data_IF_410675091243
#
_entry.id   IF_410675091243
#
_cell.length_a   1.000
_cell.length_b   1.000
_cell.length_c   1.000
_cell.angle_alpha   90.00
_cell.angle_beta   90.00
_cell.angle_gamma   90.00
#
_symmetry.space_group_name_H-M   'P 1'
#
loop_
_entity.id
_entity.type
_entity.pdbx_description
1 polymer ?
#
# COMPACT_ATOMS: atom_id res chain seq x y z
N UNK A 1 22.28 4.59 -12.47
CA UNK A 1 21.12 4.29 -13.02
C UNK A 1 19.60 5.07 -12.09
N UNK A 2 19.09 6.21 -12.35
CA UNK A 2 18.10 6.83 -11.46
C UNK A 2 17.20 5.85 -11.03
N UNK A 3 16.88 5.89 -9.32
CA UNK A 3 16.46 4.87 -8.55
C UNK A 3 15.22 5.74 -9.13
N UNK A 4 14.31 4.03 -9.92
CA UNK A 4 12.68 4.39 -9.92
C UNK A 4 12.12 5.33 -8.89
N UNK A 5 11.16 5.95 -9.10
CA UNK A 5 10.63 6.50 -7.60
C UNK A 5 9.38 4.85 -7.15
N UNK A 6 9.69 4.65 -6.09
CA UNK A 6 8.91 4.32 -5.23
C UNK A 6 7.72 4.76 -4.71
N UNK A 7 6.40 3.96 -5.02
CA UNK A 7 5.09 4.69 -5.03
C UNK A 7 4.30 4.33 -3.92
N UNK A 8 4.04 4.69 -2.89
CA UNK A 8 2.89 4.55 -1.53
C UNK A 8 1.69 4.76 -1.40
N UNK A 9 0.94 3.46 -2.19
CA UNK A 9 -0.22 3.82 -1.75
C UNK A 9 -1.38 3.22 -0.92
N UNK A 10 -2.07 3.96 -0.45
CA UNK A 10 -3.00 3.79 0.89
C UNK A 10 -4.60 3.49 0.79
N UNK A 11 -4.97 2.93 1.58
CA UNK A 11 -6.78 2.88 1.19
C UNK A 11 -6.80 3.13 3.46
N UNK A 12 -7.97 3.83 3.31
CA UNK A 12 -8.05 4.20 5.21
C UNK A 12 -9.55 4.10 5.26
N UNK A 13 -9.77 3.42 6.31
CA UNK A 13 -10.96 3.64 7.22
C UNK A 13 -10.44 4.72 8.90
N UNK A 14 -11.45 4.86 9.52
CA UNK A 14 -10.89 5.43 10.79
C UNK A 14 -10.62 4.81 12.07
N UNK A 15 -10.29 3.21 11.61
CA UNK A 15 -9.98 2.83 12.76
C UNK A 15 -8.52 1.49 12.20
N UNK A 16 -8.70 1.36 10.48
CA UNK A 16 -7.87 0.14 9.44
C UNK A 16 -7.22 1.23 8.64
N UNK A 17 -5.58 0.81 8.53
CA UNK A 17 -5.03 1.63 7.35
C UNK A 17 -4.42 0.16 6.36
N UNK A 18 -4.22 0.53 4.95
CA UNK A 18 -3.30 -0.64 4.35
C UNK A 18 -2.78 -0.15 3.08
N UNK A 19 -1.43 -0.09 3.22
CA UNK A 19 -0.43 0.79 2.10
C UNK A 19 0.20 -0.74 1.68
N UNK A 20 0.34 -0.09 0.26
CA UNK A 20 1.36 -1.18 -0.39
C UNK A 20 2.32 -0.27 -1.46
N UNK A 21 3.37 -0.76 -1.09
CA UNK A 21 4.78 0.20 -1.86
C UNK A 21 4.99 -0.54 -3.36
N UNK A 22 5.05 0.13 -4.23
CA UNK A 22 5.10 -0.03 -5.89
C UNK A 22 6.25 0.58 -6.24
N UNK A 23 6.85 0.04 -7.63
CA UNK A 23 8.24 0.50 -8.22
C UNK A 23 7.57 0.09 -9.72
N UNK A 24 7.04 0.86 -10.68
CA UNK A 24 6.87 0.76 -12.07
C UNK A 24 6.09 -0.86 -12.36
N UNK A 25 6.88 -1.64 -12.39
CA UNK A 25 6.65 -3.10 -12.69
C UNK A 25 6.41 -4.03 -11.31
N UNK A 26 6.85 -4.17 -10.14
CA UNK A 26 7.01 -4.55 -9.09
C UNK A 26 6.11 -3.61 -7.76
N UNK A 27 6.13 -4.78 -6.50
CA UNK A 27 5.83 -4.52 -5.53
C UNK A 27 6.77 -4.75 -4.75
N UNK A 28 7.33 -3.60 -3.84
CA UNK A 28 8.14 -4.06 -3.18
C UNK A 28 8.07 -4.51 -1.64
N UNK A 29 6.68 -3.96 -0.85
CA UNK A 29 6.12 -4.60 0.10
C UNK A 29 4.91 -3.74 0.29
N UNK A 30 4.24 -4.67 1.25
CA UNK A 30 2.78 -4.23 1.77
C UNK A 30 2.76 -4.34 3.55
N UNK A 31 1.91 -3.39 4.18
CA UNK A 31 1.70 -3.48 5.49
C UNK A 31 -0.02 -2.62 6.02
N UNK A 32 -0.18 -3.19 6.89
CA UNK A 32 -1.92 -2.87 7.81
C UNK A 32 -1.58 -2.52 9.16
N UNK A 33 -2.39 -1.66 9.36
CA UNK A 33 -2.82 -1.07 11.04
C UNK A 33 -3.91 -0.71 11.23
N UNK A 34 -4.04 -1.14 12.31
CA UNK A 34 -4.90 -1.44 13.37
C UNK A 34 -5.73 0.31 13.92
N UNK A 35 -4.64 1.36 14.01
CA UNK A 35 -3.97 2.47 14.53
C UNK A 35 -3.68 3.35 13.45
N UNK A 36 -4.87 3.47 12.76
CA UNK A 36 -5.17 4.71 11.29
C UNK A 36 -4.04 4.63 10.90
N UNK A 37 -3.77 5.79 10.31
CA UNK A 37 -3.01 5.86 9.48
C UNK A 37 -1.36 6.46 9.40
N UNK A 38 -1.22 7.03 11.21
CA UNK A 38 0.08 6.72 11.85
C UNK A 38 1.00 5.79 12.23
N UNK A 39 0.14 4.71 12.46
CA UNK A 39 0.01 3.29 12.55
C UNK A 39 1.13 2.48 11.83
N UNK A 40 0.09 2.68 10.45
CA UNK A 40 0.52 2.75 8.99
C UNK A 40 1.89 2.91 8.51
N UNK A 41 2.36 4.38 8.68
CA UNK A 41 3.44 4.86 8.63
C UNK A 41 4.57 4.36 9.48
N UNK A 42 4.18 4.21 11.06
CA UNK A 42 5.25 3.54 11.76
C UNK A 42 5.79 1.75 11.52
N UNK A 43 4.58 1.54 10.60
CA UNK A 43 5.12 -0.36 10.40
C UNK A 43 5.62 -0.47 8.48
N UNK A 44 5.54 0.67 7.93
CA UNK A 44 5.81 0.89 6.74
C UNK A 44 7.07 1.50 7.03
N UNK A 45 7.73 2.30 8.15
CA UNK A 45 9.37 2.87 8.14
C UNK A 45 10.31 1.69 8.83
N UNK A 46 9.34 0.51 10.05
CA UNK A 46 10.40 -0.38 10.55
C UNK A 46 10.44 -1.49 9.23
N UNK A 47 10.09 -1.70 8.30
CA UNK A 47 10.24 -2.24 7.19
C UNK A 47 11.13 -2.04 6.25
N UNK A 48 11.11 -0.54 6.36
CA UNK A 48 12.37 0.19 5.45
C UNK A 48 11.80 0.99 4.32
N UNK A 49 10.75 0.69 4.03
CA UNK A 49 9.83 0.91 3.17
C UNK A 49 9.65 2.50 2.72
N UNK A 50 9.84 3.32 3.64
CA UNK A 50 9.72 4.70 3.31
C UNK A 50 10.49 5.38 2.94
N UNK A 51 12.22 5.12 3.06
CA UNK A 51 13.41 5.16 2.74
C UNK A 51 13.28 5.78 0.85
N UNK A 52 13.04 5.28 0.71
CA UNK A 52 12.76 4.82 -0.94
C UNK A 52 11.73 5.40 -1.89
N UNK A 53 10.53 6.17 -0.52
CA UNK A 53 9.54 6.46 -1.36
C UNK A 53 9.54 7.74 -1.33
N UNK A 54 8.77 7.83 -2.79
CA UNK A 54 9.09 9.46 -3.18
C UNK A 54 7.46 10.43 -3.34
N UNK A 55 6.26 9.08 -3.27
CA UNK A 55 5.27 9.58 -3.41
C UNK A 55 4.06 8.90 -2.87
N UNK A 56 2.92 9.24 -2.76
CA UNK A 56 1.75 8.37 -2.06
C UNK A 56 0.19 8.77 -3.17
N UNK A 57 -0.13 7.76 -2.79
CA UNK A 57 -1.58 7.77 -3.85
C UNK A 57 -2.72 7.36 -2.70
N UNK A 58 -3.79 8.34 -2.38
CA UNK A 58 -4.73 7.87 -1.17
C UNK A 58 -5.01 8.79 -0.65
N UNK A 59 -5.10 7.86 0.93
CA UNK A 59 -6.16 8.77 2.08
C UNK A 59 -4.76 8.98 3.11
N UNK A 60 -3.46 8.39 3.09
CA UNK A 60 -2.47 8.25 4.16
C UNK A 60 -0.84 8.51 3.14
N UNK A 61 -0.48 10.16 3.84
CA UNK A 61 1.31 10.25 3.07
C UNK A 61 2.22 10.46 4.31
N UNK A 62 2.86 9.19 4.58
CA UNK A 62 3.76 9.26 5.72
C UNK A 62 5.09 10.37 5.36
N UNK A 63 4.00 11.85 5.22
CA UNK A 63 5.51 12.87 4.84
C UNK A 63 5.92 12.84 3.33
N UNK A 64 4.91 12.37 2.75
CA UNK A 64 5.28 12.09 1.17
C UNK A 64 4.72 13.47 0.26
N UNK A 65 5.05 13.69 -0.53
CA UNK A 65 4.68 14.39 -2.00
C UNK A 65 3.13 13.64 -2.67
N UNK A 66 2.40 14.38 -3.21
CA UNK A 66 1.07 13.48 -3.50
C UNK A 66 1.79 13.29 -5.10
N UNK A 67 1.84 11.80 -5.60
CA UNK A 67 1.89 11.94 -6.46
C UNK A 67 1.30 12.69 -7.78
N UNK A 68 2.58 13.25 -8.72
CA UNK A 68 1.53 14.16 -10.17
C UNK A 68 0.93 12.48 -11.04
N UNK A 69 -0.28 13.53 -10.71
CA UNK A 69 -1.73 12.65 -11.31
C UNK A 69 -1.45 12.48 -13.19
N UNK A 70 -0.52 11.24 -13.42
CA UNK A 70 -1.13 10.75 -14.74
C UNK A 70 -1.92 9.86 -14.66
N UNK A 71 -3.39 9.80 -15.11
CA UNK A 71 -4.73 9.34 -15.11
C UNK A 71 -4.59 7.71 -15.50
N UNK A 72 -3.70 7.17 -16.28
CA UNK A 72 -3.80 6.28 -16.78
C UNK A 72 -2.89 4.96 -15.52
N UNK A 73 -2.00 5.65 -15.37
CA UNK A 73 -0.79 4.68 -14.88
C UNK A 73 -1.93 5.02 -13.07
N UNK A 74 -2.72 5.53 -12.63
CA UNK A 74 -3.04 5.63 -11.25
C UNK A 74 -4.10 4.52 -11.02
N UNK A 75 -4.73 4.42 -12.39
CA UNK A 75 -5.70 3.27 -12.86
C UNK A 75 -5.14 2.42 -12.31
N UNK A 76 -4.20 1.32 -13.13
CA UNK A 76 -3.78 0.30 -12.47
C UNK A 76 -3.07 -0.32 -11.81
N UNK A 77 -2.42 0.84 -10.62
CA UNK A 77 -2.42 0.63 -9.13
C UNK A 77 -3.18 0.22 -8.18
N UNK A 78 -4.08 1.26 -8.45
CA UNK A 78 -5.94 1.23 -7.73
C UNK A 78 -6.54 -0.22 -8.02
N UNK A 79 -6.44 -0.67 -9.65
CA UNK A 79 -6.97 -1.64 -9.31
C UNK A 79 -6.25 -3.04 -8.96
N UNK A 80 -4.96 -2.89 -9.01
CA UNK A 80 -4.10 -3.82 -8.24
C UNK A 80 -4.39 -3.84 -6.74
N UNK A 81 -4.39 -2.68 -6.12
CA UNK A 81 -4.28 -2.97 -5.33
C UNK A 81 -6.02 -3.11 -4.32
N UNK A 82 -6.81 -3.22 -5.26
CA UNK A 82 -8.13 -3.95 -4.71
C UNK A 82 -8.40 -5.14 -5.38
N UNK A 83 -7.47 -5.64 -6.56
CA UNK A 83 -7.32 -7.06 -6.71
C UNK A 83 -6.92 -8.08 -5.49
N UNK A 84 -5.33 -7.07 -5.01
CA UNK A 84 -4.43 -7.74 -4.01
C UNK A 84 -5.06 -7.78 -2.55
N UNK A 85 -6.21 -7.42 -2.17
CA UNK A 85 -7.00 -7.04 -1.20
C UNK A 85 -8.40 -7.99 -0.75
N UNK A 86 -8.94 -8.40 -2.14
CA UNK A 86 -9.66 -9.53 -2.55
C UNK A 86 -9.04 -10.61 -2.14
N UNK A 87 -8.08 -11.42 -3.02
CA UNK A 87 -7.28 -12.12 -2.98
C UNK A 87 -6.72 -12.40 -1.83
N UNK A 88 -6.19 -11.63 -0.61
CA UNK A 88 -5.93 -11.95 0.58
C UNK A 88 -7.07 -12.38 1.23
N UNK A 89 -8.09 -11.80 1.36
CA UNK A 89 -9.45 -12.07 2.20
C UNK A 89 -10.41 -13.29 1.45
N UNK A 90 -10.14 -14.21 0.74
CA UNK A 90 -10.69 -14.71 -0.08
C UNK A 90 -9.62 -16.02 0.69
N UNK A 91 -8.02 -16.15 0.28
CA UNK A 91 -6.95 -16.96 1.23
C UNK A 91 -6.96 -17.09 2.36
N UNK A 92 -7.50 -16.04 3.59
CA UNK A 92 -7.74 -16.09 4.38
C UNK A 92 -9.24 -16.82 4.65
N UNK A 93 -10.34 -16.49 4.32
CA UNK A 93 -11.58 -17.44 4.63
C UNK A 93 -11.24 -19.43 4.11
N UNK A 94 -10.67 -18.95 3.11
CA UNK A 94 -10.16 -20.86 2.34
C UNK A 94 -9.12 -21.35 3.88
N UNK A 95 -8.27 -20.71 4.97
CA UNK A 95 -7.11 -21.00 5.75
C UNK A 95 -8.37 -20.96 6.86
N UNK A 96 -9.27 -20.17 6.99
CA UNK A 96 -10.31 -20.54 8.30
C UNK A 96 -11.22 -21.72 7.83
N UNK A 97 -11.55 -22.18 6.99
CA UNK A 97 -12.36 -23.31 6.69
C UNK A 97 -11.83 -24.72 6.57
N UNK A 98 -10.85 -24.66 6.35
CA UNK A 98 -9.32 -25.75 7.25
C UNK A 98 -8.93 -26.05 8.09
N UNK A 99 -9.67 -24.55 9.27
CA UNK A 99 -8.64 -25.16 10.75
C UNK A 99 -10.53 -25.39 12.05
N UNK A 100 -11.48 -25.46 11.23
CA UNK A 100 -12.45 -25.80 11.54
C UNK A 100 -13.00 -27.05 11.05
#
# INVERSE_FOLDING_TARGET
MKREARVLVTACNDVACAGLVVRLTSIDGLATSYEGCEGLCRRLASKGLLEESRYFIGNCGCGLERAPLDAERLGWALLFAGSLAKSMADLREELLKRTL
#
